data_IF_723773816737
#
_entry.id   IF_723773816737
#
_cell.length_a   1.000
_cell.length_b   1.000
_cell.length_c   1.000
_cell.angle_alpha   90.00
_cell.angle_beta   90.00
_cell.angle_gamma   90.00
#
_symmetry.space_group_name_H-M   'P 1'
#
loop_
_entity.id
_entity.type
_entity.pdbx_description
1 polymer ?
#
# COMPACT_ATOMS: atom_id res chain seq x y z
N UNK A 1 16.26 20.91 14.25
CA UNK A 1 15.04 20.68 14.48
C UNK A 1 14.61 21.26 15.70
N UNK A 2 13.60 21.16 15.57
CA UNK A 2 12.33 21.77 17.02
C UNK A 2 11.79 20.44 17.07
N UNK A 3 11.44 20.22 18.59
CA UNK A 3 10.19 19.33 18.97
C UNK A 3 8.89 19.84 17.99
N UNK A 4 8.09 18.82 18.41
CA UNK A 4 6.68 18.91 17.43
C UNK A 4 5.57 20.26 18.57
N UNK A 5 5.42 21.13 17.78
CA UNK A 5 4.62 21.94 18.64
C UNK A 5 3.10 22.41 18.02
N UNK A 6 3.02 21.08 16.96
CA UNK A 6 1.86 20.99 16.22
C UNK A 6 1.91 20.40 14.98
N UNK A 7 0.15 20.53 14.34
CA UNK A 7 -0.10 20.21 12.99
C UNK A 7 -0.50 21.49 12.08
N UNK A 8 -0.43 22.16 11.02
CA UNK A 8 -0.91 22.66 9.96
C UNK A 8 -1.63 21.99 9.37
N UNK A 9 -3.41 22.18 9.13
CA UNK A 9 -3.78 21.31 8.36
C UNK A 9 -4.91 22.38 7.69
N UNK A 10 -5.97 21.94 6.24
CA UNK A 10 -6.31 22.86 5.77
C UNK A 10 -7.46 23.65 6.64
N UNK A 11 -7.88 23.20 7.92
CA UNK A 11 -8.52 23.60 9.10
C UNK A 11 -7.99 24.47 9.86
N UNK A 12 -6.67 24.67 9.98
CA UNK A 12 -6.08 25.42 11.00
C UNK A 12 -4.91 24.56 11.35
N UNK A 13 -4.29 25.60 12.41
CA UNK A 13 -3.27 25.04 12.83
C UNK A 13 -3.69 24.11 14.28
N UNK A 14 -3.22 22.51 14.35
CA UNK A 14 -3.68 22.00 15.85
C UNK A 14 -2.72 21.91 16.66
N UNK A 15 -2.46 22.66 17.86
CA UNK A 15 -1.53 22.46 18.66
C UNK A 15 -1.73 21.06 19.77
N UNK A 16 -0.30 20.80 19.14
CA UNK A 16 -0.37 19.16 20.21
C UNK A 16 1.50 18.88 20.22
N UNK A 17 2.07 18.03 21.29
CA UNK A 17 3.08 18.08 21.26
C UNK A 17 3.88 16.75 20.80
N UNK A 18 2.65 15.69 20.45
CA UNK A 18 2.66 14.47 19.64
C UNK A 18 2.08 14.71 18.75
N UNK A 19 2.42 13.69 17.47
CA UNK A 19 2.06 13.49 16.25
C UNK A 19 2.91 11.50 16.04
N UNK A 20 1.41 11.38 15.39
CA UNK A 20 2.06 10.08 14.94
C UNK A 20 1.47 10.36 13.21
N UNK A 21 2.49 9.77 12.46
CA UNK A 21 2.17 9.81 11.22
C UNK A 21 2.27 8.24 10.85
N UNK A 22 0.97 8.10 10.44
CA UNK A 22 0.13 6.89 10.26
C UNK A 22 -0.48 7.02 8.21
N UNK A 23 0.40 7.38 7.96
CA UNK A 23 -0.12 7.81 6.03
C UNK A 23 -0.01 6.13 5.10
N UNK A 24 0.58 5.29 5.74
CA UNK A 24 0.45 3.98 4.79
C UNK A 24 1.80 4.40 3.74
N UNK A 25 0.93 4.78 2.38
CA UNK A 25 1.89 4.34 1.12
C UNK A 25 2.26 6.04 1.04
N UNK A 26 1.28 7.01 2.00
CA UNK A 26 1.89 8.32 1.99
C UNK A 26 2.74 8.59 2.75
N UNK A 27 3.49 7.89 3.63
CA UNK A 27 4.24 8.49 4.74
C UNK A 27 6.12 8.65 4.03
N UNK A 28 6.48 7.64 3.04
CA UNK A 28 7.36 8.59 2.58
C UNK A 28 7.53 10.08 2.12
N UNK A 29 6.15 10.29 1.05
CA UNK A 29 6.35 11.50 0.50
C UNK A 29 5.83 12.41 1.92
N UNK A 30 5.60 12.23 3.46
CA UNK A 30 5.30 13.61 4.50
C UNK A 30 6.70 13.69 4.83
N UNK A 31 7.85 12.37 5.29
CA UNK A 31 8.82 12.32 5.80
C UNK A 31 9.77 12.97 4.80
N UNK A 32 9.96 12.94 3.64
CA UNK A 32 10.17 13.59 2.77
C UNK A 32 10.73 14.90 2.69
N UNK A 33 9.21 15.80 2.96
CA UNK A 33 9.22 17.11 3.36
C UNK A 33 10.04 17.52 4.24
N UNK A 34 9.81 17.08 5.57
CA UNK A 34 10.70 17.28 6.64
C UNK A 34 12.47 16.67 6.46
N UNK A 35 12.66 16.49 5.63
CA UNK A 35 14.12 15.70 4.98
C UNK A 35 14.31 14.17 5.73
N UNK A 36 13.63 13.79 6.14
CA UNK A 36 13.66 12.15 6.58
C UNK A 36 13.55 11.23 5.38
N UNK A 37 14.61 10.75 5.23
CA UNK A 37 14.58 9.39 3.90
C UNK A 37 13.95 8.33 4.95
N UNK A 38 12.81 7.87 4.25
CA UNK A 38 12.18 6.79 4.68
C UNK A 38 12.56 5.92 3.52
N UNK A 39 12.95 4.67 3.69
CA UNK A 39 12.88 3.60 2.76
C UNK A 39 11.76 3.01 2.72
N UNK A 40 10.41 3.01 1.97
CA UNK A 40 9.07 2.65 1.62
C UNK A 40 9.15 2.51 0.10
N UNK A 41 8.53 1.72 -0.38
CA UNK A 41 8.00 1.40 -1.82
C UNK A 41 6.30 1.21 -1.70
N UNK A 42 5.64 1.61 -3.09
CA UNK A 42 4.62 1.33 -2.72
C UNK A 42 4.34 0.41 -3.67
N UNK A 43 2.90 -0.58 -3.26
CA UNK A 43 2.88 -1.55 -4.20
C UNK A 43 1.26 -1.42 -4.40
N UNK A 44 0.58 -1.81 -6.04
CA UNK A 44 -0.64 -1.91 -6.10
C UNK A 44 -0.93 -3.31 -5.68
N UNK A 45 -2.05 -3.64 -4.90
CA UNK A 45 -2.77 -5.01 -4.42
C UNK A 45 -4.12 -4.42 -4.86
N UNK A 46 -4.57 -6.08 -5.85
CA UNK A 46 -5.87 -5.68 -5.86
C UNK A 46 -6.67 -7.08 -5.22
N UNK A 47 -7.80 -6.66 -5.44
CA UNK A 47 -8.42 -7.44 -3.96
C UNK A 47 -10.06 -7.93 -5.52
N UNK A 48 -10.87 -8.95 -4.79
CA UNK A 48 -12.34 -8.82 -5.37
C UNK A 48 -13.20 -9.66 -4.06
N UNK A 49 -14.28 -9.32 -4.52
CA UNK A 49 -15.59 -9.86 -3.42
C UNK A 49 -16.40 -10.98 -4.32
N UNK A 50 -17.15 -12.07 -3.87
CA UNK A 50 -17.69 -13.17 -4.80
C UNK A 50 -19.18 -12.12 -3.64
N UNK A 51 -20.39 -12.62 -4.66
CA UNK A 51 -21.63 -12.99 -3.93
C UNK A 51 -21.50 -14.03 -2.85
N UNK A 52 -22.84 -13.79 -2.22
CA UNK A 52 -23.00 -14.88 -1.00
C UNK A 52 -22.30 -16.38 -1.76
N UNK A 53 -21.91 -17.38 -1.20
CA UNK A 53 -21.28 -18.21 -1.45
C UNK A 53 -21.44 -19.36 -0.02
N UNK A 54 -21.61 -21.13 -0.54
CA UNK A 54 -21.45 -22.03 0.65
C UNK A 54 -20.28 -21.93 1.68
N UNK A 55 -20.92 -22.03 2.54
CA UNK A 55 -19.72 -21.99 4.09
C UNK A 55 -18.16 -22.97 4.04
N UNK A 56 -17.60 -22.58 3.01
CA UNK A 56 -16.38 -23.85 3.03
C UNK A 56 -15.25 -23.87 4.20
N UNK A 57 -15.16 -22.34 4.56
CA UNK A 57 -13.86 -22.18 5.72
C UNK A 57 -14.47 -20.24 6.47
N UNK A 58 -14.28 -20.63 7.40
CA UNK A 58 -14.87 -19.01 8.26
C UNK A 58 -13.71 -18.07 8.78
N UNK A 59 -12.39 -18.72 8.32
CA UNK A 59 -11.17 -17.37 8.82
C UNK A 59 -10.63 -17.28 7.35
N UNK A 60 -9.44 -16.59 7.64
CA UNK A 60 -8.29 -16.25 6.45
C UNK A 60 -7.28 -17.85 6.13
N UNK A 61 -7.47 -17.56 4.81
CA UNK A 61 -6.46 -18.80 4.53
C UNK A 61 -6.09 -18.36 3.01
N UNK A 62 -4.14 -18.78 3.08
CA UNK A 62 -3.93 -18.95 1.82
C UNK A 62 -3.77 -20.19 1.15
N UNK A 63 -4.24 -20.22 -0.01
CA UNK A 63 -4.52 -21.37 -0.92
C UNK A 63 -3.77 -21.40 -2.16
N UNK A 64 -2.41 -21.71 -2.57
CA UNK A 64 -1.76 -21.40 -3.14
C UNK A 64 -1.61 -19.63 -3.81
N UNK A 65 -1.93 -19.63 -5.36
CA UNK A 65 -2.28 -18.24 -5.70
C UNK A 65 -3.21 -17.57 -5.37
N UNK A 66 -3.97 -17.98 -4.27
CA UNK A 66 -5.37 -16.92 -3.22
C UNK A 66 -5.55 -16.92 -2.16
N UNK A 67 -5.22 -15.45 -1.69
CA UNK A 67 -6.07 -15.92 0.23
C UNK A 67 -6.97 -15.23 -0.63
N UNK A 68 -8.15 -16.23 0.64
CA UNK A 68 -9.26 -15.76 1.04
C UNK A 68 -9.73 -15.48 2.34
N UNK A 69 -11.06 -14.80 2.32
CA UNK A 69 -11.46 -14.21 3.85
C UNK A 69 -13.06 -14.47 3.46
N UNK A 70 -13.46 -14.85 4.70
CA UNK A 70 -15.19 -15.25 4.84
C UNK A 70 -15.79 -13.86 5.12
N UNK A 71 -16.72 -13.16 4.84
CA UNK A 71 -17.24 -12.02 4.84
C UNK A 71 -18.38 -12.07 5.56
N UNK A 72 -18.88 -10.94 6.24
CA UNK A 72 -20.23 -10.82 7.14
C UNK A 72 -21.80 -11.58 6.08
N UNK A 73 -21.49 -11.11 5.12
CA UNK A 73 -22.30 -11.14 3.89
C UNK A 73 -22.81 -12.20 3.52
N UNK A 74 -21.93 -13.62 3.86
CA UNK A 74 -21.91 -14.20 3.53
C UNK A 74 -21.10 -14.91 1.95
N UNK A 75 -20.35 -13.35 1.56
CA UNK A 75 -19.24 -13.65 0.33
C UNK A 75 -18.04 -14.47 0.88
N UNK A 76 -17.20 -14.46 0.03
CA UNK A 76 -15.54 -14.38 -0.08
C UNK A 76 -15.27 -12.92 -0.29
N UNK A 77 -13.99 -12.27 0.39
CA UNK A 77 -12.85 -11.82 -0.09
C UNK A 77 -12.06 -12.23 -0.80
N UNK A 78 -11.35 -11.96 -1.61
CA UNK A 78 -10.26 -12.95 -2.31
C UNK A 78 -9.28 -11.79 -3.04
N UNK A 79 -8.07 -12.01 -2.57
CA UNK A 79 -6.84 -11.33 -2.62
C UNK A 79 -5.98 -12.44 -3.80
N UNK A 80 -5.05 -11.62 -4.05
CA UNK A 80 -3.93 -12.47 -4.69
C UNK A 80 -3.01 -12.67 -3.24
N UNK A 81 -2.45 -14.09 -3.60
CA UNK A 81 -1.40 -14.41 -3.00
C UNK A 81 0.13 -14.28 -3.66
N UNK A 82 0.22 -14.17 -4.48
CA UNK A 82 1.54 -13.91 -5.11
C UNK A 82 1.82 -13.14 -6.01
N UNK A 83 0.78 -11.92 -6.66
CA UNK A 83 0.92 -10.70 -7.25
C UNK A 83 0.66 -9.68 -6.72
N UNK A 84 1.39 -8.69 -6.69
CA UNK A 84 1.47 -7.05 -5.85
C UNK A 84 2.05 -6.41 -7.52
N UNK A 85 1.90 -5.42 -7.83
CA UNK A 85 2.56 -5.11 -8.76
C UNK A 85 3.06 -3.31 -8.13
N UNK A 86 4.41 -3.03 -8.37
CA UNK A 86 5.18 -2.25 -8.51
C UNK A 86 5.04 -1.36 -9.23
N UNK A 87 4.78 0.39 -9.04
CA UNK A 87 5.10 0.88 -10.26
C UNK A 87 6.56 1.86 -9.78
N UNK A 88 7.67 1.31 -11.16
CA UNK A 88 8.79 2.03 -11.08
C UNK A 88 8.91 3.89 -11.05
N UNK A 89 9.49 4.15 -10.10
CA UNK A 89 8.97 5.41 -9.59
C UNK A 89 11.12 6.05 -9.33
N UNK A 90 11.13 7.54 -8.72
CA UNK A 90 12.41 8.05 -8.23
C UNK A 90 12.99 6.77 -7.01
N UNK A 91 11.53 6.83 -6.22
CA UNK A 91 12.44 5.69 -5.04
C UNK A 91 12.78 4.65 -5.08
N UNK A 92 12.01 3.52 -6.05
CA UNK A 92 12.74 2.55 -6.62
C UNK A 92 14.14 2.28 -6.93
N UNK A 93 14.73 3.96 -7.34
CA UNK A 93 16.34 4.16 -7.45
C UNK A 93 16.94 4.39 -6.12
N UNK A 94 16.09 4.92 -5.78
CA UNK A 94 16.96 5.91 -4.56
C UNK A 94 17.04 4.51 -3.18
N UNK A 95 16.07 3.79 -3.47
CA UNK A 95 15.89 2.41 -2.06
C UNK A 95 16.44 1.64 -2.87
N UNK A 96 17.10 1.16 -4.25
CA UNK A 96 17.29 0.41 -4.83
C UNK A 96 18.12 -1.17 -4.30
N UNK A 97 19.24 -0.30 -3.43
CA UNK A 97 20.04 -1.72 -3.19
C UNK A 97 19.69 -1.72 -1.50
N UNK A 98 18.98 -0.99 -0.83
CA UNK A 98 18.01 -1.58 0.49
C UNK A 98 16.64 -2.68 0.24
N UNK A 99 15.88 -2.58 -0.89
CA UNK A 99 15.41 -3.57 -1.43
C UNK A 99 15.76 -4.53 -2.32
N UNK A 100 17.22 -4.97 -2.27
CA UNK A 100 17.86 -5.93 -3.08
C UNK A 100 17.60 -7.51 -2.56
N UNK A 101 18.03 -7.28 -1.25
CA UNK A 101 17.67 -8.57 -0.26
C UNK A 101 15.62 -8.71 -0.58
N UNK A 102 14.88 -8.32 -0.26
CA UNK A 102 13.70 -8.63 -0.70
C UNK A 102 13.14 -8.85 -1.87
N UNK A 103 14.01 -8.45 -2.65
CA UNK A 103 13.68 -8.34 -4.07
C UNK A 103 14.23 -10.05 -4.76
N UNK A 104 15.30 -10.27 -4.48
CA UNK A 104 16.29 -11.54 -4.31
C UNK A 104 15.39 -12.79 -3.62
N UNK A 105 14.35 -12.47 -2.41
CA UNK A 105 14.20 -13.37 -1.53
C UNK A 105 12.46 -13.78 -2.20
N UNK A 106 11.72 -12.68 -2.93
CA UNK A 106 10.32 -12.16 -3.46
C UNK A 106 9.97 -11.90 -4.50
N UNK A 107 11.11 -12.70 -5.67
CA UNK A 107 11.01 -12.09 -6.92
C UNK A 107 9.39 -12.61 -7.77
N UNK A 108 8.95 -13.78 -6.98
CA UNK A 108 7.96 -14.22 -7.63
C UNK A 108 6.37 -13.05 -7.21
N UNK A 109 6.52 -12.28 -5.98
CA UNK A 109 5.64 -11.61 -5.47
C UNK A 109 5.49 -10.15 -5.63
N UNK A 110 6.29 -9.67 -6.72
CA UNK A 110 6.38 -8.11 -7.34
C UNK A 110 6.73 -7.94 -8.23
N UNK A 111 5.44 -7.69 -9.07
CA UNK A 111 5.55 -7.87 -10.61
C UNK A 111 6.23 -5.83 -10.15
N UNK A 112 6.94 -5.74 -11.51
CA UNK A 112 7.69 -4.62 -12.15
C UNK A 112 6.79 -3.60 -12.78
N UNK A 113 6.09 -2.81 -13.02
CA UNK A 113 5.47 -1.93 -13.93
C UNK A 113 5.83 -0.56 -14.03
N UNK A 114 5.45 -0.28 -15.41
CA UNK A 114 6.11 0.90 -15.83
C UNK A 114 4.36 1.68 -16.00
N UNK A 115 4.56 2.87 -15.63
CA UNK A 115 4.03 3.56 -15.47
C UNK A 115 3.50 4.70 -16.62
N UNK A 116 2.36 4.85 -17.41
CA UNK A 116 1.98 5.45 -18.96
C UNK A 116 2.78 6.83 -18.53
N UNK A 117 2.86 7.89 -17.43
CA UNK A 117 3.62 9.02 -16.84
C UNK A 117 5.15 8.93 -15.97
N UNK A 118 5.54 7.57 -16.19
CA UNK A 118 7.05 7.49 -15.85
C UNK A 118 7.94 9.21 -15.57
N UNK A 119 8.06 9.39 -16.16
CA UNK A 119 8.70 10.90 -16.34
C UNK A 119 8.17 11.97 -15.25
N UNK A 120 6.97 11.51 -14.74
CA UNK A 120 6.32 12.08 -13.69
C UNK A 120 6.74 11.63 -12.05
N UNK A 121 6.90 10.22 -11.89
CA UNK A 121 6.99 9.89 -11.00
C UNK A 121 8.61 9.72 -10.53
N UNK A 122 9.47 9.85 -12.16
CA UNK A 122 10.68 9.45 -11.85
C UNK A 122 11.60 11.49 -10.73
N UNK A 123 10.26 12.27 -11.15
CA UNK A 123 11.10 13.47 -10.33
C UNK A 123 10.81 13.68 -8.79
N UNK A 124 11.98 14.23 -7.95
CA UNK A 124 11.35 13.82 -6.76
C UNK A 124 10.67 14.77 -6.45
N UNK A 125 9.40 14.93 -5.21
CA UNK A 125 8.43 15.13 -5.16
C UNK A 125 9.05 16.01 -4.58
N UNK A 126 8.54 17.78 -4.80
CA UNK A 126 8.74 18.90 -4.54
C UNK A 126 8.47 19.31 -2.94
N UNK A 127 9.49 19.90 -2.16
CA UNK A 127 9.21 20.50 -0.77
C UNK A 127 7.96 21.07 -1.03
N UNK A 128 7.17 21.16 0.23
CA UNK A 128 6.03 22.04 -0.16
C UNK A 128 6.23 23.08 1.38
N UNK A 129 5.53 24.06 1.12
CA UNK A 129 5.85 25.35 2.46
C UNK A 129 4.36 24.67 3.31
N UNK A 130 3.87 25.49 4.25
CA UNK A 130 2.56 25.09 5.18
C UNK A 130 1.45 25.98 4.47
N UNK A 131 1.75 26.88 3.69
CA UNK A 131 1.15 28.21 2.84
C UNK A 131 0.63 27.54 1.38
N UNK A 132 1.32 26.25 0.96
CA UNK A 132 1.16 25.53 -0.14
C UNK A 132 0.23 24.56 -0.26
N UNK A 133 -0.93 24.45 -1.46
CA UNK A 133 -1.62 22.82 -1.64
C UNK A 133 -0.45 21.62 -1.73
N UNK A 134 -0.64 20.62 -0.86
CA UNK A 134 0.15 19.90 -0.48
C UNK A 134 -0.44 18.74 -1.52
N UNK A 135 0.66 17.39 -1.65
CA UNK A 135 0.28 16.44 -2.43
C UNK A 135 -1.04 15.79 -1.96
N UNK A 136 -0.99 15.47 -0.79
CA UNK A 136 -2.61 14.61 -0.10
C UNK A 136 -3.68 15.98 -0.32
N UNK A 137 -3.81 16.96 -0.89
CA UNK A 137 -4.94 17.95 -0.55
C UNK A 137 -5.16 17.58 -1.97
N UNK A 138 -4.32 17.65 -3.10
CA UNK A 138 -3.84 17.11 -4.51
C UNK A 138 -4.91 15.54 -5.32
N UNK A 139 -4.24 14.78 -4.24
CA UNK A 139 -4.58 13.30 -4.24
C UNK A 139 -5.19 12.94 -2.64
N UNK A 140 -6.60 13.04 -2.17
CA UNK A 140 -6.66 13.00 -1.05
C UNK A 140 -7.17 11.13 -0.45
N UNK A 141 -7.22 10.46 -1.76
CA UNK A 141 -7.61 9.22 -1.79
C UNK A 141 -6.85 8.46 -2.94
N UNK A 142 -6.11 7.66 -2.31
CA UNK A 142 -5.05 6.38 -3.30
C UNK A 142 -6.14 5.38 -3.85
N UNK A 143 -7.22 5.66 -4.93
CA UNK A 143 -7.51 4.98 -5.12
C UNK A 143 -7.31 4.23 -6.55
N UNK A 144 -6.89 3.36 -6.56
CA UNK A 144 -5.77 3.00 -8.28
C UNK A 144 -7.04 1.98 -8.78
N UNK A 145 -7.07 2.03 -10.27
CA UNK A 145 -8.04 0.78 -10.63
C UNK A 145 -7.57 -0.29 -10.48
N UNK A 146 -8.55 -1.40 -10.10
CA UNK A 146 -7.85 -2.69 -10.53
C UNK A 146 -7.13 -3.60 -10.90
N UNK A 147 -6.03 -4.23 -10.88
CA UNK A 147 -5.52 -4.47 -12.13
C UNK A 147 -6.34 -6.15 -12.56
N UNK A 148 -6.83 -6.32 -13.93
CA UNK A 148 -7.33 -7.05 -14.96
C UNK A 148 -6.67 -8.57 -14.66
N UNK A 149 -5.38 -8.08 -15.10
CA UNK A 149 -4.86 -9.60 -14.89
C UNK A 149 -4.74 -10.06 -13.28
N UNK A 150 -4.63 -9.51 -12.86
CA UNK A 150 -4.52 -9.86 -11.51
C UNK A 150 -6.02 -10.18 -10.90
N UNK A 151 -7.36 -9.68 -11.31
CA UNK A 151 -8.34 -10.70 -11.35
C UNK A 151 -8.35 -12.08 -12.17
N UNK A 152 -7.68 -11.72 -13.51
CA UNK A 152 -7.89 -12.70 -13.97
C UNK A 152 -7.11 -13.79 -13.31
N UNK A 153 -5.70 -14.00 -12.91
CA UNK A 153 -5.03 -14.58 -11.98
C UNK A 153 -5.77 -15.20 -10.71
N UNK A 154 -6.69 -14.48 -10.01
CA UNK A 154 -7.37 -15.22 -9.12
C UNK A 154 -8.71 -15.76 -9.22
N UNK A 155 -9.36 -15.71 -10.37
CA UNK A 155 -10.24 -16.66 -10.66
C UNK A 155 -9.54 -17.92 -10.87
N UNK A 156 -9.11 -17.56 -12.60
CA UNK A 156 -7.99 -18.79 -12.64
C UNK A 156 -7.23 -19.99 -11.11
N UNK A 157 -7.07 -18.91 -10.37
CA UNK A 157 -6.33 -19.89 -8.72
C UNK A 157 -7.51 -20.46 -8.17
N UNK A 158 -8.85 -19.45 -8.38
CA UNK A 158 -10.22 -20.06 -7.43
C UNK A 158 -11.06 -21.36 -8.16
N UNK A 159 -10.68 -21.14 -9.75
CA UNK A 159 -10.84 -22.71 -9.91
C UNK A 159 -10.14 -23.96 -9.89
N UNK A 160 -8.68 -23.76 -10.21
CA UNK A 160 -7.57 -24.95 -9.77
C UNK A 160 -8.29 -25.17 -8.15
N UNK A 161 -8.40 -24.54 -7.23
CA UNK A 161 -7.81 -24.44 -5.42
C UNK A 161 -9.24 -24.49 -4.84
N UNK A 162 -10.29 -24.38 -5.41
CA UNK A 162 -11.17 -23.68 -4.59
C UNK A 162 -12.44 -24.26 -5.70
N UNK A 163 -12.55 -25.04 -6.27
CA UNK A 163 -13.45 -24.58 -7.52
C UNK A 163 -15.12 -25.17 -6.98
N UNK A 164 -15.46 -25.25 -5.45
CA UNK A 164 -16.73 -24.74 -4.92
C UNK A 164 -17.04 -23.37 -5.18
N UNK A 165 -16.05 -21.80 -4.94
CA UNK A 165 -16.35 -20.53 -5.50
C UNK A 165 -15.65 -20.09 -6.90
N UNK A 166 -15.14 -21.10 -8.05
CA UNK A 166 -14.87 -20.71 -9.05
C UNK A 166 -16.44 -20.14 -9.84
N UNK A 167 -17.51 -20.60 -9.80
CA UNK A 167 -18.95 -20.38 -10.61
C UNK A 167 -19.04 -19.25 -9.89
N UNK A 168 -19.20 -18.61 -8.69
CA UNK A 168 -19.40 -17.51 -8.12
C UNK A 168 -19.75 -16.03 -8.85
N UNK A 169 -20.49 -15.43 -9.17
CA UNK A 169 -19.92 -14.17 -9.44
C UNK A 169 -19.46 -13.11 -8.59
N UNK A 170 -18.40 -12.41 -9.14
CA UNK A 170 -17.86 -11.42 -8.63
C UNK A 170 -18.13 -9.97 -8.67
N UNK A 171 -19.00 -9.92 -7.24
CA UNK A 171 -19.59 -8.66 -7.50
C UNK A 171 -18.68 -7.22 -7.71
N UNK A 172 -17.91 -7.37 -6.64
CA UNK A 172 -16.52 -6.16 -6.97
C UNK A 172 -15.96 -6.52 -7.29
N UNK A 173 -14.82 -5.17 -7.70
CA UNK A 173 -13.40 -5.42 -7.64
C UNK A 173 -12.45 -4.06 -7.77
N UNK A 174 -11.63 -3.96 -6.65
CA UNK A 174 -11.05 -3.17 -5.89
C UNK A 174 -9.55 -3.07 -6.08
N UNK A 175 -8.79 -2.13 -5.66
CA UNK A 175 -7.21 -1.89 -5.45
C UNK A 175 -7.28 -0.44 -4.54
N UNK A 176 -5.40 -0.90 -3.79
CA UNK A 176 -5.30 -0.12 -2.93
C UNK A 176 -3.55 -0.19 -3.09
N UNK A 177 -3.32 1.27 -2.93
CA UNK A 177 -1.74 1.35 -2.99
C UNK A 177 -1.57 0.72 -1.07
N UNK A 178 -0.80 0.12 -1.51
CA UNK A 178 0.13 -1.11 0.13
C UNK A 178 2.01 -0.33 0.42
N UNK A 179 2.04 0.27 1.48
CA UNK A 179 3.34 0.74 2.00
C UNK A 179 4.40 -0.33 2.31
N UNK A 180 5.21 -0.89 1.46
CA UNK A 180 6.28 -2.25 1.88
C UNK A 180 7.84 -1.18 2.38
N UNK A 181 7.81 -1.78 3.56
CA UNK A 181 9.53 -1.78 4.01
C UNK A 181 10.22 -2.52 3.11
N UNK A 182 12.01 -2.38 3.39
CA UNK A 182 13.14 -3.44 2.72
C UNK A 182 12.98 -4.64 3.16
N UNK A 183 12.83 -4.61 4.80
CA UNK A 183 12.49 -6.27 5.40
C UNK A 183 10.96 -6.55 5.59
N UNK A 184 9.83 -5.99 4.82
CA UNK A 184 8.60 -6.29 5.02
C UNK A 184 7.87 -6.21 6.59
N UNK A 185 9.11 -5.33 7.48
CA UNK A 185 8.81 -5.76 9.01
C UNK A 185 7.95 -3.53 8.89
N UNK A 186 6.83 -3.50 10.14
CA UNK A 186 6.25 -2.91 10.56
C UNK A 186 7.14 -1.82 11.07
N UNK A 187 6.85 -0.58 11.44
CA UNK A 187 8.23 0.22 11.67
C UNK A 187 6.84 1.28 12.45
N UNK A 188 7.22 1.07 14.10
CA UNK A 188 6.75 2.12 14.96
C UNK A 188 7.75 2.48 15.70
N UNK A 189 7.85 3.59 15.78
CA UNK A 189 9.04 4.48 16.69
C UNK A 189 9.04 5.89 16.53
N UNK A 190 9.56 6.52 17.21
CA UNK A 190 9.60 8.64 17.49
C UNK A 190 11.06 8.72 16.28
N UNK A 191 10.90 9.82 15.55
CA UNK A 191 11.62 10.13 15.03
C UNK A 191 12.46 11.21 15.83
N UNK A 192 13.98 10.39 15.97
CA UNK A 192 15.05 11.17 16.69
C UNK A 192 15.43 12.49 16.37
N UNK A 193 15.12 13.25 14.64
CA UNK A 193 15.23 14.46 14.71
C UNK A 193 14.23 15.41 15.24
N UNK A 194 13.12 14.99 15.27
CA UNK A 194 11.86 15.90 15.43
C UNK A 194 11.05 14.98 16.87
N UNK A 195 11.36 15.08 18.03
CA UNK A 195 10.85 15.00 19.40
C UNK A 195 9.42 15.02 19.69
N UNK A 196 8.43 14.37 19.53
CA UNK A 196 7.18 14.45 19.43
C UNK A 196 6.67 13.45 18.06
N UNK A 197 7.66 13.23 17.25
CA UNK A 197 6.71 12.76 15.78
C UNK A 197 6.96 11.25 15.94
N UNK A 198 6.15 10.60 15.57
CA UNK A 198 5.84 9.04 15.82
C UNK A 198 5.32 8.49 13.83
N UNK A 199 6.46 7.45 13.79
CA UNK A 199 5.98 7.06 12.75
C UNK A 199 5.54 5.73 12.80
N UNK A 200 4.21 5.61 12.57
CA UNK A 200 3.67 4.09 12.29
C UNK A 200 3.58 3.75 10.85
N UNK A 201 4.42 2.57 10.26
CA UNK A 201 3.89 2.60 8.75
C UNK A 201 4.16 1.20 8.59
N UNK A 202 4.14 0.43 7.06
CA UNK A 202 4.76 -1.08 6.44
C UNK A 202 4.13 -1.85 7.14
N UNK A 203 3.04 -1.41 7.64
CA UNK A 203 1.87 -2.66 8.27
C UNK A 203 0.92 -4.06 6.94
N UNK A 204 1.40 -4.17 5.61
CA UNK A 204 1.01 -4.96 4.83
C UNK A 204 0.98 -6.05 5.02
#
# INVERSE_FOLDING_TARGET
GGAVAGVVTEHGYVKTRSVVCAGGAWSSVFMANLGINLPQLTVRATVMRTAPAPDIYRGCASVGEVAIRRRQDGGYTVASGITNEHFIGADSFRHFFKFLPALTASLSFVKLRFHDDLIKRLLPVRKWRDDEITPFEKTRILNPAPSQKAIALMKTGLTKRLPQLSALPIEEAWAGMIDVAPDVVPVMDEISDYPGLFLATGFS
#
